data_IF_986862931927
#
_entry.id   IF_986862931927
#
_cell.length_a   1.000
_cell.length_b   1.000
_cell.length_c   1.000
_cell.angle_alpha   90.00
_cell.angle_beta   90.00
_cell.angle_gamma   90.00
#
_symmetry.space_group_name_H-M   'P 1'
#
loop_
_entity.id
_entity.type
_entity.pdbx_description
1 polymer ?
#
# COMPACT_ATOMS: atom_id res chain seq x y z
N UNK A 1 19.43 -32.69 19.74
CA UNK A 1 18.45 -32.10 19.05
C UNK A 1 18.77 -31.45 17.78
N UNK A 2 19.46 -32.29 16.70
CA UNK A 2 20.51 -32.18 15.48
C UNK A 2 19.86 -31.48 14.59
N UNK A 3 19.77 -30.10 14.23
CA UNK A 3 19.39 -29.38 13.39
C UNK A 3 20.09 -29.81 11.86
N UNK A 4 19.24 -30.25 10.80
CA UNK A 4 19.87 -31.20 10.30
C UNK A 4 20.08 -29.73 9.31
N UNK A 5 21.66 -30.11 8.44
CA UNK A 5 22.21 -28.87 7.45
C UNK A 5 20.96 -28.31 6.74
N UNK A 6 20.03 -28.90 5.80
CA UNK A 6 19.18 -28.41 5.06
C UNK A 6 17.83 -27.84 5.57
N UNK A 7 17.80 -27.53 6.84
CA UNK A 7 17.21 -26.72 7.78
C UNK A 7 17.75 -25.51 7.95
N UNK A 8 18.65 -25.31 8.27
CA UNK A 8 19.67 -24.45 8.29
C UNK A 8 20.21 -23.59 6.88
N UNK A 9 19.97 -24.53 5.91
CA UNK A 9 20.72 -23.47 4.65
C UNK A 9 18.87 -23.37 3.98
N UNK A 10 18.05 -23.65 4.12
CA UNK A 10 16.58 -23.11 3.83
C UNK A 10 16.23 -21.79 4.73
N UNK A 11 16.55 -21.70 6.28
CA UNK A 11 16.11 -20.43 6.95
C UNK A 11 17.03 -19.66 6.43
N UNK A 12 18.43 -19.27 5.81
CA UNK A 12 19.37 -18.66 5.51
C UNK A 12 19.12 -18.16 4.18
N UNK A 13 18.34 -19.22 2.71
CA UNK A 13 18.03 -18.52 2.06
C UNK A 13 16.46 -17.86 2.13
N UNK A 14 15.76 -18.22 3.06
CA UNK A 14 14.42 -17.79 3.32
C UNK A 14 14.80 -15.88 4.02
N UNK A 15 15.88 -15.48 4.73
CA UNK A 15 16.01 -14.56 5.34
C UNK A 15 16.74 -13.39 4.39
N UNK A 16 17.44 -14.23 4.11
CA UNK A 16 18.45 -13.54 2.16
C UNK A 16 17.07 -13.02 1.25
N UNK A 17 16.28 -13.54 1.09
CA UNK A 17 15.09 -13.65 0.52
C UNK A 17 13.99 -12.45 0.60
N UNK A 18 13.82 -12.40 2.24
CA UNK A 18 12.84 -11.33 2.68
C UNK A 18 13.58 -10.23 2.98
N UNK A 19 15.05 -9.98 3.27
CA UNK A 19 15.73 -8.89 3.17
C UNK A 19 15.71 -8.06 1.31
N UNK A 20 16.15 -9.02 0.48
CA UNK A 20 16.12 -8.60 -0.79
C UNK A 20 14.83 -8.09 -1.28
N UNK A 21 13.81 -8.97 -0.81
CA UNK A 21 12.37 -8.33 -1.20
C UNK A 21 11.99 -6.97 -0.47
N UNK A 22 12.16 -6.57 0.79
CA UNK A 22 12.02 -5.41 1.39
C UNK A 22 13.24 -4.26 0.90
N UNK A 23 14.07 -4.78 0.38
CA UNK A 23 15.15 -3.90 -0.59
C UNK A 23 14.36 -3.14 -1.54
N UNK A 24 13.81 -3.82 -2.39
CA UNK A 24 13.31 -3.80 -3.92
C UNK A 24 12.26 -3.18 -3.56
N UNK A 25 11.71 -3.31 -2.86
CA UNK A 25 10.21 -2.51 -2.22
C UNK A 25 10.00 -1.49 -2.16
N UNK A 26 11.01 -1.55 -1.01
CA UNK A 26 11.62 -0.31 -0.38
C UNK A 26 11.95 1.14 -1.76
N UNK A 27 12.68 0.52 -2.24
CA UNK A 27 13.39 1.28 -3.29
C UNK A 27 12.05 2.07 -4.60
N UNK A 28 11.39 0.87 -4.73
CA UNK A 28 10.07 1.11 -5.73
C UNK A 28 9.06 2.35 -4.60
N UNK A 29 9.06 1.98 -3.48
CA UNK A 29 8.18 2.67 -2.76
C UNK A 29 8.54 4.39 -3.18
N UNK A 30 9.80 4.69 -3.04
CA UNK A 30 10.47 5.97 -2.51
C UNK A 30 10.67 6.35 -3.80
N UNK A 31 10.93 5.99 -5.09
CA UNK A 31 10.84 6.56 -6.18
C UNK A 31 9.36 6.08 -6.90
N UNK A 32 8.09 5.62 -6.61
CA UNK A 32 6.92 5.93 -6.67
C UNK A 32 6.42 6.98 -5.82
N UNK A 33 7.07 7.37 -4.48
CA UNK A 33 6.36 8.84 -4.10
C UNK A 33 7.24 10.09 -4.17
N UNK A 34 8.30 9.48 -5.16
CA UNK A 34 9.03 11.36 -5.21
C UNK A 34 8.00 11.58 -7.16
N UNK A 35 7.53 10.23 -7.46
CA UNK A 35 6.81 10.61 -8.88
C UNK A 35 5.67 11.30 -8.54
N UNK A 36 4.68 10.45 -7.59
CA UNK A 36 3.31 11.18 -7.01
C UNK A 36 4.07 12.99 -6.83
N UNK A 37 4.61 13.40 -6.20
CA UNK A 37 5.03 14.42 -5.74
C UNK A 37 5.46 15.57 -7.39
N UNK A 38 6.33 14.91 -7.59
CA UNK A 38 6.69 15.61 -9.18
C UNK A 38 5.70 15.76 -10.28
N UNK A 39 4.79 14.88 -10.31
CA UNK A 39 3.78 14.97 -11.88
C UNK A 39 2.84 16.06 -11.27
N UNK A 40 2.59 16.86 -12.25
CA UNK A 40 1.49 17.86 -12.70
C UNK A 40 0.18 17.37 -12.83
N UNK A 41 -0.13 16.42 -12.99
CA UNK A 41 -1.39 15.69 -13.72
C UNK A 41 -1.61 14.64 -12.26
N UNK A 42 -2.98 15.34 -12.01
CA UNK A 42 -3.43 14.35 -10.71
C UNK A 42 -3.69 12.74 -10.60
N UNK A 43 -4.42 12.33 -11.77
CA UNK A 43 -4.88 11.20 -12.53
C UNK A 43 -3.31 10.16 -11.68
N UNK A 44 -2.01 11.11 -12.96
CA UNK A 44 -0.55 10.25 -13.07
C UNK A 44 -0.14 10.12 -11.71
N UNK A 45 -0.33 11.50 -10.74
CA UNK A 45 0.14 11.32 -9.41
C UNK A 45 -0.62 10.19 -8.43
N UNK A 46 -1.99 9.91 -9.10
CA UNK A 46 -2.61 8.88 -8.08
C UNK A 46 -2.59 7.29 -8.77
N UNK A 47 -1.86 7.41 -9.93
CA UNK A 47 -1.42 5.81 -10.51
C UNK A 47 -0.02 5.82 -9.66
N UNK A 48 1.09 6.31 -9.27
CA UNK A 48 2.47 6.56 -8.71
C UNK A 48 1.76 6.17 -7.37
N UNK A 49 0.68 7.02 -6.45
CA UNK A 49 0.52 6.85 -4.77
C UNK A 49 -0.06 5.01 -4.98
N UNK A 50 -1.07 4.55 -6.04
CA UNK A 50 -1.17 3.31 -5.83
C UNK A 50 -0.17 2.12 -5.38
N UNK A 51 0.94 2.40 -6.73
CA UNK A 51 2.28 1.75 -6.88
C UNK A 51 2.83 2.06 -5.46
N UNK A 52 3.59 3.26 -5.32
CA UNK A 52 4.03 3.50 -3.92
C UNK A 52 3.38 2.42 -2.50
N UNK A 53 1.75 2.72 -2.71
CA UNK A 53 1.33 2.07 -0.80
C UNK A 53 1.24 0.69 -1.38
N UNK A 54 1.07 -0.52 -2.60
CA UNK A 54 1.63 -1.53 -2.99
C UNK A 54 2.68 -2.23 -2.62
N UNK A 55 3.73 -0.89 -3.14
CA UNK A 55 5.31 -1.45 -2.60
C UNK A 55 5.27 -1.42 -0.99
N UNK A 56 4.63 -0.82 -0.35
CA UNK A 56 4.32 -0.66 1.27
C UNK A 56 3.75 -2.05 2.07
N UNK A 57 2.88 -2.23 1.22
CA UNK A 57 2.32 -3.67 1.51
C UNK A 57 3.34 -4.66 1.35
N UNK A 58 3.77 -4.60 0.33
CA UNK A 58 5.05 -5.75 -0.09
C UNK A 58 6.23 -5.51 1.49
N UNK A 59 6.45 -4.08 1.63
CA UNK A 59 7.16 -4.40 2.69
C UNK A 59 6.56 -4.66 3.90
N UNK A 60 5.25 -4.62 4.36
CA UNK A 60 5.01 -5.53 5.35
C UNK A 60 4.93 -6.75 5.75
N UNK A 61 4.88 -7.71 4.38
CA UNK A 61 4.87 -8.82 4.10
C UNK A 61 6.48 -9.18 4.09
N UNK A 62 7.17 -8.79 4.59
CA UNK A 62 8.86 -9.06 3.93
C UNK A 62 9.03 -8.91 5.56
N UNK A 63 8.24 -7.93 6.58
CA UNK A 63 8.70 -7.93 7.89
C UNK A 63 7.83 -8.95 8.33
N UNK A 64 6.97 -9.56 7.93
CA UNK A 64 6.45 -10.84 8.39
C UNK A 64 4.96 -10.25 8.92
N UNK A 65 4.43 -9.40 8.61
CA UNK A 65 3.19 -8.92 9.01
C UNK A 65 2.64 -8.78 8.12
N UNK A 66 1.54 -10.06 7.75
CA UNK A 66 1.19 -10.41 6.56
C UNK A 66 -0.47 -9.91 6.60
N UNK A 67 -0.98 -9.79 7.95
CA UNK A 67 -2.44 -8.80 8.07
C UNK A 67 -2.23 -7.75 7.69
N UNK A 68 -1.53 -6.94 8.35
CA UNK A 68 -1.09 -5.78 8.36
C UNK A 68 -0.82 -5.35 6.78
N UNK A 69 -0.38 -5.74 5.93
CA UNK A 69 -0.21 -5.85 4.55
C UNK A 69 -1.45 -5.92 3.99
N UNK A 70 -2.52 -7.09 4.02
CA UNK A 70 -3.59 -6.56 3.69
C UNK A 70 -4.41 -5.68 3.78
N UNK A 71 -4.08 -5.18 5.20
CA UNK A 71 -4.90 -3.71 5.71
C UNK A 71 -4.91 -2.71 4.92
N UNK A 72 -3.31 -2.41 4.28
CA UNK A 72 -3.05 -1.20 3.73
C UNK A 72 -3.36 -1.74 2.34
N UNK A 73 -3.22 -2.73 1.41
CA UNK A 73 -4.52 -2.96 0.23
C UNK A 73 -5.21 -2.55 0.32
N UNK A 74 -6.60 -3.14 1.31
CA UNK A 74 -7.85 -2.97 1.38
C UNK A 74 -8.25 -1.61 2.19
N UNK A 75 -7.55 -0.90 2.64
CA UNK A 75 -8.00 0.23 3.46
C UNK A 75 -6.85 1.72 2.29
N UNK A 76 -6.20 1.28 2.02
CA UNK A 76 -5.28 2.91 1.89
C UNK A 76 -5.16 2.42 -0.05
N UNK A 77 -4.97 1.44 -0.65
CA UNK A 77 -4.85 1.04 -1.90
C UNK A 77 -5.92 0.84 -2.35
N UNK A 78 -7.34 0.07 -1.90
CA UNK A 78 -8.53 0.27 -2.18
C UNK A 78 -9.62 1.21 -1.50
N UNK A 79 -10.00 1.30 -0.65
CA UNK A 79 -10.89 2.58 0.21
C UNK A 79 -10.88 3.91 -0.54
N UNK A 80 -9.48 4.55 0.06
CA UNK A 80 -8.92 5.67 -0.07
C UNK A 80 -8.28 6.12 -1.50
N UNK A 81 -7.77 5.06 -2.33
CA UNK A 81 -7.62 6.01 -3.51
C UNK A 81 -8.93 5.65 -4.28
N UNK A 82 -9.86 5.10 -3.96
CA UNK A 82 -10.82 5.07 -4.86
C UNK A 82 -11.56 6.06 -4.93
N UNK A 83 -11.83 6.81 -3.38
CA UNK A 83 -12.39 7.73 -3.00
C UNK A 83 -11.59 9.10 -3.65
N UNK A 84 -10.06 8.77 -3.90
CA UNK A 84 -9.64 10.08 -4.46
C UNK A 84 -9.34 9.98 -5.90
N UNK A 85 -9.97 9.12 -6.55
CA UNK A 85 -10.37 8.58 -8.27
C UNK A 85 -11.51 9.18 -8.09
N UNK A 86 -12.43 9.38 -7.36
CA UNK A 86 -14.15 9.34 -7.19
C UNK A 86 -13.77 10.88 -7.64
N UNK A 87 -13.31 11.78 -6.40
CA UNK A 87 -12.87 12.74 -6.21
C UNK A 87 -12.44 14.01 -7.32
N UNK A 88 -11.38 13.49 -7.89
CA UNK A 88 -10.66 14.06 -8.77
C UNK A 88 -11.49 14.02 -10.40
N UNK A 89 -12.50 12.37 -10.59
CA UNK A 89 -13.30 12.85 -11.60
C UNK A 89 -14.27 13.25 -11.68
N UNK A 90 -15.09 13.83 -10.06
CA UNK A 90 -15.96 15.02 -9.82
C UNK A 90 -15.71 16.48 -9.82
N UNK A 91 -14.59 16.55 -10.22
CA UNK A 91 -13.90 17.69 -9.87
C UNK A 91 -13.90 18.38 -11.59
N UNK A 92 -14.10 17.74 -12.12
CA UNK A 92 -14.16 17.81 -13.62
C UNK A 92 -13.37 19.18 -14.27
N UNK A 93 -12.16 19.22 -14.30
CA UNK A 93 -11.48 21.12 -14.03
C UNK A 93 -11.71 21.49 -15.40
N UNK A 94 -12.74 22.01 -15.97
CA UNK A 94 -12.85 22.34 -16.86
C UNK A 94 -12.44 22.10 -18.58
N UNK A 95 -12.69 23.27 -19.33
CA UNK A 95 -12.35 22.94 -21.16
C UNK A 95 -11.10 21.95 -20.79
N UNK A 96 -10.26 22.12 -19.59
CA UNK A 96 -8.55 21.35 -20.13
C UNK A 96 -8.89 20.07 -20.01
N UNK A 97 -10.20 19.64 -19.55
CA UNK A 97 -10.51 18.17 -19.28
C UNK A 97 -9.92 17.34 -20.81
N UNK A 98 -10.72 17.65 -21.56
CA UNK A 98 -10.62 16.83 -22.89
C UNK A 98 -9.64 16.86 -23.45
N UNK A 99 -8.29 17.87 -23.37
CA UNK A 99 -7.01 17.79 -23.54
C UNK A 99 -6.22 16.64 -22.89
N UNK A 100 -6.74 16.77 -21.49
CA UNK A 100 -6.21 15.95 -20.83
C UNK A 100 -6.11 14.61 -21.06
N UNK A 101 -7.81 14.60 -20.92
CA UNK A 101 -7.97 13.18 -21.38
C UNK A 101 -7.27 12.54 -22.42
N UNK A 102 -7.48 13.30 -23.60
CA UNK A 102 -6.36 12.33 -24.85
C UNK A 102 -4.82 12.20 -24.43
N UNK A 103 -4.31 12.96 -23.36
CA UNK A 103 -2.94 13.01 -22.85
C UNK A 103 -2.96 12.07 -21.50
N UNK A 104 -3.89 11.07 -21.40
CA UNK A 104 -3.82 10.26 -20.80
C UNK A 104 -3.99 8.82 -20.95
N UNK A 105 -4.50 8.65 -22.75
CA UNK A 105 -4.79 7.71 -23.19
C UNK A 105 -3.20 7.29 -24.18
N UNK A 106 -2.52 8.44 -23.98
CA UNK A 106 -1.19 8.05 -24.77
C UNK A 106 -0.46 7.16 -23.88
N UNK A 107 0.13 6.07 -24.41
CA UNK A 107 0.57 4.96 -24.57
C UNK A 107 1.98 4.92 -23.08
N UNK A 108 2.88 6.16 -23.76
CA UNK A 108 4.02 6.52 -22.94
C UNK A 108 3.85 6.87 -21.64
N UNK A 109 2.88 7.18 -21.17
CA UNK A 109 2.08 7.78 -19.95
C UNK A 109 2.04 6.34 -18.84
N UNK A 110 1.76 5.65 -19.16
CA UNK A 110 1.42 4.22 -18.72
C UNK A 110 2.65 3.15 -18.42
N UNK A 111 3.87 3.53 -19.50
CA UNK A 111 5.08 2.62 -19.08
C UNK A 111 5.50 2.83 -17.70
N UNK A 112 5.89 4.14 -17.20
CA UNK A 112 6.56 4.17 -15.91
C UNK A 112 5.40 3.52 -14.63
N UNK A 113 4.08 3.70 -14.21
CA UNK A 113 3.60 3.12 -13.26
C UNK A 113 3.68 1.40 -13.35
N UNK A 114 3.45 0.86 -14.87
CA UNK A 114 2.99 -0.49 -15.10
C UNK A 114 4.51 -1.28 -15.52
N UNK A 115 5.82 -0.18 -15.23
CA UNK A 115 7.37 -0.98 -14.65
C UNK A 115 7.43 -1.90 -13.39
N UNK A 116 6.79 -0.01 -12.77
CA UNK A 116 7.00 -0.26 -11.71
C UNK A 116 6.06 -1.72 -11.02
N UNK A 117 4.95 -1.40 -11.27
CA UNK A 117 3.60 -2.62 -10.68
C UNK A 117 4.25 -3.74 -11.60
N UNK A 118 4.69 -4.05 -12.73
CA UNK A 118 5.05 -5.33 -13.04
C UNK A 118 6.44 -5.60 -11.89
N UNK A 119 7.32 -4.97 -11.84
CA UNK A 119 8.36 -5.43 -10.57
C UNK A 119 7.71 -6.08 -9.02
N UNK A 120 6.91 -5.45 -8.56
CA UNK A 120 6.00 -5.56 -7.56
C UNK A 120 5.62 -6.90 -7.67
N UNK A 121 4.60 -7.09 -8.67
CA UNK A 121 3.73 -8.29 -8.86
C UNK A 121 4.68 -9.08 -9.42
N UNK A 122 5.92 -9.64 -10.10
CA UNK A 122 6.69 -10.27 -9.95
C UNK A 122 7.09 -10.85 -8.50
N UNK A 123 7.73 -9.91 -7.91
CA UNK A 123 8.13 -10.41 -6.39
C UNK A 123 7.29 -10.91 -5.54
N UNK A 124 5.68 -10.26 -5.79
CA UNK A 124 4.33 -10.97 -5.00
C UNK A 124 4.66 -12.39 -5.62
N UNK A 125 4.26 -12.56 -6.88
CA UNK A 125 4.37 -13.70 -7.25
C UNK A 125 5.27 -15.02 -7.06
N UNK A 126 7.08 -14.26 -6.87
CA UNK A 126 7.64 -15.21 -6.52
C UNK A 126 7.58 -15.66 -5.11
N UNK A 127 7.06 -14.67 -4.25
CA UNK A 127 6.78 -14.82 -2.85
C UNK A 127 5.54 -16.06 -2.75
N UNK A 128 4.76 -15.90 -3.60
CA UNK A 128 3.36 -16.83 -3.53
C UNK A 128 3.79 -18.21 -3.70
N UNK A 129 4.75 -18.41 -5.03
CA UNK A 129 5.27 -19.82 -6.02
C UNK A 129 6.20 -20.13 -4.98
N UNK A 130 7.28 -19.29 -4.28
CA UNK A 130 7.87 -19.89 -3.07
C UNK A 130 7.29 -21.40 -2.34
N UNK A 131 7.49 -22.38 -2.14
CA UNK A 131 6.94 -23.26 -1.03
C UNK A 131 7.74 -22.49 0.25
N UNK A 132 7.27 -21.79 0.77
CA UNK A 132 7.22 -21.25 2.29
C UNK A 132 6.58 -22.27 2.98
N UNK A 133 7.19 -22.97 3.49
CA UNK A 133 6.65 -24.13 4.61
C UNK A 133 5.65 -23.77 5.36
N UNK A 134 4.70 -24.44 5.53
CA UNK A 134 3.43 -23.49 6.32
C UNK A 134 3.90 -23.76 7.92
N UNK A 135 5.03 -23.90 8.51
CA UNK A 135 5.61 -23.56 9.55
C UNK A 135 4.95 -22.26 10.00
N UNK A 136 4.56 -21.60 10.71
CA UNK A 136 4.33 -20.01 11.29
C UNK A 136 5.76 -19.67 11.49
N UNK A 137 6.45 -19.27 10.90
CA UNK A 137 7.81 -18.46 11.16
C UNK A 137 7.72 -17.86 12.94
N UNK A 138 8.45 -18.16 13.82
CA UNK A 138 7.86 -17.05 15.43
C UNK A 138 8.20 -16.06 15.35
N UNK A 139 8.79 -15.36 13.94
CA UNK A 139 8.75 -13.86 13.93
C UNK A 139 7.67 -13.01 13.12
N UNK A 140 6.41 -14.05 12.42
CA UNK A 140 5.26 -13.77 11.88
C UNK A 140 4.21 -13.56 13.09
N UNK A 141 3.55 -11.65 13.17
CA UNK A 141 2.95 -11.64 13.32
C UNK A 141 1.01 -11.97 12.85
N UNK A 142 0.62 -12.41 13.61
CA UNK A 142 -0.64 -13.06 13.48
C UNK A 142 -2.04 -12.29 13.45
N UNK A 143 -2.92 -12.21 12.93
CA UNK A 143 -4.62 -11.67 13.23
C UNK A 143 -4.73 -11.45 14.63
N UNK A 144 -4.39 -12.54 15.23
CA UNK A 144 -4.96 -12.24 16.20
C UNK A 144 -4.34 -11.73 17.79
N UNK A 145 -2.91 -11.89 17.27
CA UNK A 145 -1.79 -11.00 17.85
C UNK A 145 -1.86 -9.50 17.91
N UNK A 146 -2.59 -8.83 16.81
CA UNK A 146 -3.20 -7.80 16.25
C UNK A 146 -4.48 -7.31 16.98
N UNK A 147 -5.15 -8.34 16.86
CA UNK A 147 -6.33 -8.06 17.75
C UNK A 147 -6.23 -7.66 19.10
N UNK A 148 -5.33 -8.45 20.02
CA UNK A 148 -5.56 -8.63 21.06
C UNK A 148 -4.60 -7.65 21.75
N UNK A 149 -3.36 -7.08 20.65
CA UNK A 149 -3.17 -5.71 21.32
C UNK A 149 -3.57 -4.77 20.93
N UNK A 150 -4.86 -4.45 20.12
CA UNK A 150 -5.54 -2.92 20.15
C UNK A 150 -6.27 -3.10 21.00
N UNK A 151 -7.19 -4.30 21.16
CA UNK A 151 -8.19 -4.33 22.42
C UNK A 151 -7.61 -4.46 23.60
N UNK A 152 -6.51 -4.69 23.96
CA UNK A 152 -5.83 -4.97 25.12
C UNK A 152 -5.01 -3.44 25.57
N UNK A 153 -3.72 -3.42 25.19
CA UNK A 153 -2.71 -2.18 26.15
C UNK A 153 -2.93 -1.29 24.78
N UNK A 154 -3.20 -1.04 23.65
CA UNK A 154 -3.21 -0.35 23.19
C UNK A 154 -4.62 0.20 22.81
N UNK A 155 -6.14 0.10 23.31
CA UNK A 155 -7.14 0.25 23.37
C UNK A 155 -7.48 1.95 23.82
N UNK A 156 -6.92 2.90 24.34
CA UNK A 156 -6.74 4.23 24.50
C UNK A 156 -6.81 4.76 23.21
N UNK A 157 -5.84 3.88 22.44
CA UNK A 157 -5.20 4.80 20.87
C UNK A 157 -6.04 4.66 20.37
N UNK A 158 -6.84 3.50 19.90
CA UNK A 158 -7.90 2.99 19.52
C UNK A 158 -9.35 3.73 19.72
N UNK A 159 -9.48 4.27 20.74
CA UNK A 159 -10.36 5.05 21.06
C UNK A 159 -10.39 6.46 20.70
N UNK A 160 -9.34 6.98 20.82
CA UNK A 160 -8.09 8.43 20.66
C UNK A 160 -8.45 8.64 19.37
N UNK A 161 -8.27 7.57 18.32
CA UNK A 161 -7.77 7.92 16.70
C UNK A 161 -9.65 7.31 16.26
N UNK A 162 -10.41 6.99 16.68
CA UNK A 162 -12.22 6.86 16.77
C UNK A 162 -12.39 7.99 16.64
N UNK A 163 -12.05 8.81 17.66
CA UNK A 163 -13.12 10.25 17.70
C UNK A 163 -12.17 10.98 16.96
N UNK A 164 -10.90 10.72 16.69
CA UNK A 164 -10.35 11.36 15.10
C UNK A 164 -10.63 11.49 14.22
N UNK A 165 -11.15 10.50 13.57
CA UNK A 165 -11.50 10.07 12.80
C UNK A 165 -13.36 10.88 12.38
N UNK A 166 -13.87 10.98 13.31
CA UNK A 166 -14.90 10.63 13.33
C UNK A 166 -14.95 12.66 13.47
N UNK A 167 -14.10 13.04 14.13
CA UNK A 167 -13.71 15.10 14.31
C UNK A 167 -13.32 15.30 12.82
N UNK A 168 -12.57 13.99 11.77
CA UNK A 168 -12.22 14.50 10.86
C UNK A 168 -13.40 14.51 9.96
N UNK A 169 -14.45 13.64 9.83
CA UNK A 169 -15.86 13.29 9.04
C UNK A 169 -16.38 14.76 9.07
N UNK A 170 -16.59 14.99 10.73
CA UNK A 170 -17.47 16.32 10.73
C UNK A 170 -16.55 17.68 9.86
N UNK A 171 -15.57 17.63 10.30
CA UNK A 171 -14.88 18.93 10.07
C UNK A 171 -15.22 19.04 8.27
N UNK A 172 -14.61 17.81 7.53
CA UNK A 172 -14.61 17.50 6.01
C UNK A 172 -16.55 17.94 5.71
N UNK A 173 -17.47 17.44 6.54
CA UNK A 173 -18.93 17.78 6.05
C UNK A 173 -18.77 19.48 6.35
N UNK A 174 -18.63 20.22 7.26
CA UNK A 174 -18.51 21.26 7.59
C UNK A 174 -18.17 22.77 6.59
N UNK A 175 -16.80 21.48 6.08
CA UNK A 175 -16.28 22.67 5.27
C UNK A 175 -16.60 22.47 3.79
N UNK A 176 -17.07 21.39 3.32
CA UNK A 176 -17.95 20.84 2.06
C UNK A 176 -19.17 21.51 1.62
N UNK A 177 -20.02 21.94 2.94
CA UNK A 177 -21.11 22.37 2.65
C UNK A 177 -21.13 24.03 2.30
N UNK A 178 -21.62 24.01 1.12
CA UNK A 178 -22.03 25.47 0.49
C UNK A 178 -23.16 26.06 1.53
N UNK A 179 -22.84 27.15 2.07
CA UNK A 179 -23.85 28.32 3.01
C UNK A 179 -24.59 28.40 1.19
N UNK A 180 -25.73 28.39 1.20
CA UNK A 180 -26.65 28.72 0.17
C UNK A 180 -27.35 30.11 0.93
N UNK A 181 -26.83 31.50 0.15
CA UNK A 181 -27.16 32.79 0.83
C UNK A 181 -28.99 32.80 0.29
#
# INVERSE_FOLDING_TARGET
MFCSPSSLSAFVANMVFMNFLFYISAFVAVIATILVITRTNAVHALLYLIVSLLAVALIFLALGAPFVAALEVIIYAGAIIVLFVFVIMMLNLGTSAAKQETALLAPEVWIGPAVLCGILACELAYFLIGEHSPVPDPGTVSTKQVGIALFGPYALGVELASMLLLAGLVGAYHLGRREQP
#
